data_IF_059978649179
#
_entry.id   IF_059978649179
#
_cell.length_a   1.000
_cell.length_b   1.000
_cell.length_c   1.000
_cell.angle_alpha   90.00
_cell.angle_beta   90.00
_cell.angle_gamma   90.00
#
_symmetry.space_group_name_H-M   'P 1'
#
loop_
_entity.id
_entity.type
_entity.pdbx_description
1 polymer ?
#
# COMPACT_ATOMS: atom_id res chain seq x y z
N UNK A 1 4.70 -6.17 -14.80
CA UNK A 1 4.16 -6.39 -13.57
C UNK A 1 5.12 -5.83 -13.00
N UNK A 2 4.90 -5.07 -11.92
CA UNK A 2 5.60 -4.40 -10.67
C UNK A 2 5.37 -4.39 -9.77
N UNK A 3 6.60 -4.74 -8.71
CA UNK A 3 6.91 -4.75 -7.48
C UNK A 3 8.00 -4.33 -6.46
N UNK A 4 7.53 -3.86 -5.58
CA UNK A 4 8.62 -3.16 -4.66
C UNK A 4 8.50 -3.55 -3.57
N UNK A 5 9.50 -3.56 -2.90
CA UNK A 5 9.56 -3.69 -1.27
C UNK A 5 9.99 -2.54 -0.45
N UNK A 6 9.44 -1.87 -0.26
CA UNK A 6 9.79 0.01 -0.01
C UNK A 6 9.85 -0.37 1.38
N UNK A 7 9.73 -1.05 2.61
CA UNK A 7 10.18 -1.58 3.80
C UNK A 7 10.39 -2.86 4.27
N UNK A 8 11.09 -3.48 5.33
CA UNK A 8 11.45 -4.76 5.55
C UNK A 8 9.47 -5.47 5.77
N UNK A 9 9.44 -6.47 4.57
CA UNK A 9 7.85 -6.83 4.80
C UNK A 9 7.01 -6.64 4.26
N UNK A 10 6.92 -4.66 3.93
CA UNK A 10 6.15 -4.06 3.41
C UNK A 10 6.43 -3.69 1.87
N UNK A 11 5.69 -4.83 0.91
CA UNK A 11 5.59 -4.32 -0.59
C UNK A 11 4.90 -3.66 -1.19
N UNK A 12 4.57 -3.03 -1.86
CA UNK A 12 3.90 -2.41 -3.08
C UNK A 12 3.96 -3.33 -4.93
N UNK A 13 2.65 -3.68 -5.07
CA UNK A 13 2.70 -3.78 -6.30
C UNK A 13 1.33 -3.57 -7.35
N UNK A 14 1.28 -3.86 -8.32
CA UNK A 14 0.54 -3.52 -9.61
C UNK A 14 -0.30 -4.28 -9.60
N UNK A 15 -1.43 -4.29 -10.29
CA UNK A 15 -2.70 -5.46 -10.05
C UNK A 15 -2.49 -6.96 -10.97
N UNK A 16 -1.52 -6.46 -11.90
CA UNK A 16 -1.05 -7.97 -12.50
C UNK A 16 -0.52 -8.66 -11.69
N UNK A 17 -0.02 -8.02 -10.66
CA UNK A 17 0.98 -9.05 -9.42
C UNK A 17 -0.26 -10.22 -8.48
N UNK A 18 -1.68 -10.01 -8.68
CA UNK A 18 -2.18 -10.73 -8.08
C UNK A 18 -2.57 -12.05 -8.51
N UNK A 19 -1.98 -11.99 -10.25
CA UNK A 19 -1.97 -13.61 -10.70
C UNK A 19 -0.98 -14.14 -11.01
N UNK A 20 0.10 -13.76 -10.09
CA UNK A 20 1.28 -14.40 -9.53
C UNK A 20 1.46 -15.34 -8.43
N UNK A 21 1.22 -16.56 -8.43
CA UNK A 21 1.31 -17.19 -7.44
C UNK A 21 2.84 -17.57 -6.90
N UNK A 22 3.86 -17.49 -8.03
CA UNK A 22 5.00 -17.56 -7.59
C UNK A 22 5.37 -16.60 -6.66
N UNK A 23 5.37 -15.16 -7.23
CA UNK A 23 5.75 -14.34 -6.04
C UNK A 23 4.93 -14.49 -4.88
N UNK A 24 3.73 -14.79 -4.84
CA UNK A 24 2.90 -14.76 -3.49
C UNK A 24 4.23 -15.94 -2.41
N UNK A 25 4.63 -17.26 -3.06
CA UNK A 25 5.40 -17.90 -2.52
C UNK A 25 6.92 -17.56 -2.19
N UNK A 26 7.85 -17.30 -3.39
CA UNK A 26 8.76 -16.97 -2.89
C UNK A 26 8.87 -15.67 -2.11
N UNK A 27 8.34 -14.76 -1.88
CA UNK A 27 7.95 -13.67 -1.29
C UNK A 27 7.32 -13.87 0.53
N UNK A 28 6.62 -15.25 0.05
CA UNK A 28 6.19 -15.34 1.62
C UNK A 28 5.09 -14.28 2.23
N UNK A 29 4.64 -14.08 0.93
CA UNK A 29 3.19 -12.93 1.11
C UNK A 29 1.80 -14.03 1.89
N UNK A 30 2.15 -12.93 3.20
CA UNK A 30 0.87 -13.86 4.25
C UNK A 30 -0.68 -12.80 4.12
N UNK A 31 -0.51 -11.43 3.54
CA UNK A 31 -1.50 -10.16 3.74
C UNK A 31 -1.43 -9.83 2.31
N UNK A 32 -2.58 -9.71 1.73
CA UNK A 32 -2.90 -8.96 0.13
C UNK A 32 -3.93 -7.59 0.60
N UNK A 33 -3.32 -6.57 0.67
CA UNK A 33 -4.18 -5.17 0.63
C UNK A 33 -4.25 -4.93 -0.59
N UNK A 34 -5.89 -5.38 -0.94
CA UNK A 34 -5.96 -4.94 -2.56
C UNK A 34 -7.06 -3.62 -2.56
N UNK A 35 -6.24 -2.81 -3.10
CA UNK A 35 -6.80 -1.30 -3.26
C UNK A 35 -7.16 -1.23 -4.75
N UNK A 36 -7.92 -1.83 -4.93
CA UNK A 36 -8.63 -2.05 -6.16
C UNK A 36 -10.57 -2.27 -6.13
N UNK A 37 -10.77 -1.88 -7.32
CA UNK A 37 -12.37 -2.00 -7.22
C UNK A 37 -13.27 -3.55 -7.77
N UNK A 38 -12.30 -3.81 -8.85
CA UNK A 38 -12.68 -5.19 -9.70
C UNK A 38 -11.55 -6.24 -9.66
N UNK A 39 -10.28 -6.04 -9.31
CA UNK A 39 -9.51 -6.70 -9.98
C UNK A 39 -9.49 -8.11 -8.38
N UNK A 40 -9.33 -9.19 -9.00
CA UNK A 40 -9.62 -10.75 -8.13
C UNK A 40 -8.54 -11.19 -7.22
N UNK A 41 -9.11 -11.60 -6.03
CA UNK A 41 -7.62 -11.69 -5.41
C UNK A 41 -6.85 -13.14 -5.57
N UNK A 42 -5.69 -13.32 -5.47
CA UNK A 42 -5.12 -14.89 -6.03
C UNK A 42 -6.27 -16.23 -5.46
N UNK A 43 -6.08 -17.22 -5.89
CA UNK A 43 -7.07 -18.38 -5.33
C UNK A 43 -5.74 -18.65 -4.22
N UNK A 44 -5.61 -18.54 -3.16
CA UNK A 44 -4.67 -18.77 -2.04
C UNK A 44 -5.20 -19.10 -0.56
N UNK A 45 -5.80 -19.93 -0.23
CA UNK A 45 -6.70 -19.88 0.95
C UNK A 45 -5.49 -19.31 2.38
N UNK A 46 -4.42 -19.19 2.33
CA UNK A 46 -3.27 -19.52 3.31
C UNK A 46 -3.16 -17.53 3.68
N UNK A 47 -3.25 -16.99 2.37
CA UNK A 47 -3.53 -15.21 2.10
C UNK A 47 -4.32 -14.92 3.31
N UNK A 48 -4.09 -14.04 3.50
CA UNK A 48 -5.47 -13.41 4.52
C UNK A 48 -6.03 -11.96 3.53
N UNK A 49 -6.72 -11.60 2.78
CA UNK A 49 -7.30 -10.77 1.75
C UNK A 49 -8.20 -10.24 2.14
N UNK A 50 -7.95 -8.27 2.26
CA UNK A 50 -8.85 -6.91 2.24
C UNK A 50 -8.77 -6.47 0.85
N UNK A 51 -9.55 -5.72 1.05
CA UNK A 51 -10.12 -4.91 -0.26
C UNK A 51 -10.21 -3.56 0.55
N UNK A 52 -9.30 -2.87 -0.15
CA UNK A 52 -10.06 -1.10 0.08
C UNK A 52 -9.94 -0.30 -1.09
N UNK A 53 -11.57 -0.48 -1.57
CA UNK A 53 -11.59 -0.42 -2.78
C UNK A 53 -12.29 1.03 -3.69
N UNK A 54 -10.67 1.40 -3.49
CA UNK A 54 -10.71 2.81 -4.22
C UNK A 54 -10.22 3.07 -5.70
N UNK A 55 -11.28 3.85 -6.20
CA UNK A 55 -11.23 3.70 -7.73
C UNK A 55 -10.02 4.28 -8.22
N UNK A 56 -9.66 4.23 -9.66
CA UNK A 56 -8.99 4.44 -10.25
C UNK A 56 -8.71 5.96 -10.99
N UNK A 57 -9.59 6.83 -10.24
CA UNK A 57 -9.78 8.32 -10.09
C UNK A 57 -9.12 8.97 -9.36
N UNK A 58 -8.04 9.75 -9.87
CA UNK A 58 -7.10 10.66 -8.68
C UNK A 58 -7.50 11.58 -8.37
N UNK A 59 -8.85 12.31 -8.77
CA UNK A 59 -9.69 13.24 -8.06
C UNK A 59 -11.45 12.71 -7.34
N UNK A 60 -11.10 11.44 -7.55
CA UNK A 60 -12.55 10.98 -6.54
C UNK A 60 -12.33 11.55 -5.07
N UNK A 61 -13.63 12.00 -4.37
CA UNK A 61 -14.21 12.96 -3.18
C UNK A 61 -14.34 11.75 -2.56
N UNK A 62 -15.44 10.93 -3.22
CA UNK A 62 -15.05 9.70 -2.71
C UNK A 62 -14.08 8.76 -1.90
N UNK A 63 -13.44 8.65 -2.91
CA UNK A 63 -12.29 7.54 -2.57
C UNK A 63 -11.49 8.72 -1.25
N UNK A 64 -11.54 10.20 -1.22
CA UNK A 64 -10.66 10.61 -0.32
C UNK A 64 -11.57 10.04 1.09
N UNK A 65 -12.67 10.24 1.09
CA UNK A 65 -13.83 10.25 2.14
C UNK A 65 -13.35 8.91 2.56
N UNK A 66 -13.24 7.56 1.77
CA UNK A 66 -13.43 6.64 2.27
C UNK A 66 -11.61 6.38 2.77
N UNK A 67 -10.64 6.68 2.39
CA UNK A 67 -9.18 6.80 2.92
C UNK A 67 -9.61 7.76 4.31
N UNK A 68 -9.92 8.55 4.31
CA UNK A 68 -10.09 9.03 5.97
C UNK A 68 -11.43 8.58 6.83
N UNK A 69 -12.07 7.28 6.61
CA UNK A 69 -12.75 7.40 7.51
C UNK A 69 -11.74 5.50 8.00
N UNK A 70 -10.88 5.19 7.28
CA UNK A 70 -10.11 4.19 7.55
C UNK A 70 -8.91 4.21 7.71
N UNK A 71 -8.17 5.20 7.78
CA UNK A 71 -7.00 5.41 7.87
C UNK A 71 -6.49 5.07 9.17
N UNK A 72 -7.03 5.14 10.38
CA UNK A 72 -6.35 4.52 11.44
C UNK A 72 -6.32 2.76 11.49
N UNK A 73 -7.32 2.53 11.03
CA UNK A 73 -7.73 0.96 10.73
C UNK A 73 -6.83 0.28 9.61
N UNK A 74 -6.30 1.41 8.74
CA UNK A 74 -5.24 0.54 7.82
C UNK A 74 -4.13 0.54 8.33
N UNK A 75 -3.78 1.49 8.67
CA UNK A 75 -2.19 1.66 9.57
C UNK A 75 -2.28 0.56 11.04
N UNK A 76 -2.92 0.95 11.96
CA UNK A 76 -2.88 -0.07 12.66
C UNK A 76 -2.86 -1.90 12.48
N UNK A 77 -3.81 -1.87 11.38
CA UNK A 77 -4.05 -2.92 11.08
C UNK A 77 -2.10 -4.03 10.15
N UNK A 78 -1.42 -2.56 9.55
CA UNK A 78 -0.41 -2.76 9.20
C UNK A 78 0.57 -2.97 10.06
N UNK A 79 0.44 -2.46 11.57
CA UNK A 79 1.51 -2.42 12.30
C UNK A 79 1.63 -3.48 13.08
N UNK A 80 0.12 -4.21 13.17
CA UNK A 80 -0.14 -5.40 14.03
C UNK A 80 0.32 -6.53 13.21
N UNK A 81 0.40 -6.74 12.22
CA UNK A 81 1.09 -7.93 11.31
C UNK A 81 2.27 -7.59 10.28
N UNK A 82 3.11 -6.29 10.33
CA UNK A 82 3.98 -6.51 9.84
C UNK A 82 5.51 -7.24 10.64
N UNK A 83 5.28 -7.48 11.64
CA UNK A 83 6.10 -8.34 11.99
C UNK A 83 6.42 -9.95 11.86
N UNK A 84 5.10 -9.89 11.59
CA UNK A 84 4.52 -11.36 11.45
C UNK A 84 4.51 -12.25 10.62
N UNK A 85 4.31 -11.57 9.18
CA UNK A 85 4.26 -11.97 7.78
C UNK A 85 4.67 -10.78 7.43
N UNK A 86 4.98 -10.68 5.88
CA UNK A 86 5.12 -10.17 4.61
C UNK A 86 3.54 -9.55 4.35
N UNK A 87 3.54 -8.43 4.01
CA UNK A 87 2.17 -7.56 3.71
C UNK A 87 2.22 -6.96 2.05
N UNK A 88 1.49 -7.41 1.29
CA UNK A 88 1.33 -6.95 -0.47
C UNK A 88 0.17 -5.66 -0.62
N UNK A 89 0.70 -4.73 -0.90
CA UNK A 89 -0.57 -3.50 -1.20
C UNK A 89 -0.44 -3.27 -2.75
N UNK A 90 -1.00 -3.70 -3.24
CA UNK A 90 -2.08 -3.86 -4.63
C UNK A 90 -2.79 -2.57 -5.07
N UNK A 91 -2.30 -1.67 -6.23
CA UNK A 91 -3.36 -1.20 -6.30
C UNK A 91 -3.04 -0.93 -8.27
N UNK A 92 -3.48 0.08 -8.60
CA UNK A 92 -3.63 -0.24 -10.52
C UNK A 92 -2.08 -0.43 -11.10
N UNK A 93 -1.52 0.88 -10.64
CA UNK A 93 -0.16 0.80 -11.62
C UNK A 93 0.61 0.48 -10.48
N UNK A 94 0.56 0.62 -9.16
CA UNK A 94 1.39 0.36 -7.93
C UNK A 94 2.28 1.20 -7.92
N UNK A 95 2.11 2.63 -8.02
CA UNK A 95 2.99 3.79 -8.36
C UNK A 95 2.75 5.06 -7.68
N UNK A 96 1.27 4.73 -7.41
CA UNK A 96 0.39 5.37 -6.91
C UNK A 96 -0.32 5.87 -5.49
N UNK A 97 -1.16 4.58 -5.13
CA UNK A 97 -1.98 4.63 -3.97
C UNK A 97 -1.74 4.01 -3.26
N UNK A 98 -0.65 2.64 -3.35
CA UNK A 98 0.26 1.74 -2.88
C UNK A 98 1.40 2.33 -1.90
N UNK A 99 1.79 2.83 -2.52
CA UNK A 99 3.01 3.71 -2.08
C UNK A 99 2.80 4.83 -1.42
N UNK A 100 1.49 5.56 -1.30
CA UNK A 100 1.23 6.53 -0.41
C UNK A 100 0.66 6.06 0.93
N UNK A 101 -0.17 5.03 0.58
CA UNK A 101 -0.76 3.85 2.23
C UNK A 101 0.71 3.93 3.07
N UNK A 102 2.23 3.44 2.38
CA UNK A 102 3.36 3.10 2.79
C UNK A 102 4.03 4.38 3.88
N UNK A 103 4.06 5.57 2.70
CA UNK A 103 3.90 7.10 2.90
C UNK A 103 3.09 7.14 4.44
N UNK A 104 2.04 6.78 5.04
CA UNK A 104 1.19 7.66 5.76
C UNK A 104 1.21 6.64 7.08
N UNK A 105 1.69 5.18 6.62
CA UNK A 105 2.08 3.95 8.00
C UNK A 105 3.88 4.93 8.40
N UNK A 106 4.75 5.19 7.79
CA UNK A 106 5.84 5.87 7.99
C UNK A 106 4.98 7.31 8.76
N UNK A 107 4.77 7.82 8.10
CA UNK A 107 4.25 9.50 9.34
C UNK A 107 3.62 9.24 10.26
N UNK A 108 3.04 7.83 10.62
CA UNK A 108 2.65 7.54 11.71
C UNK A 108 3.03 7.03 12.90
N UNK A 109 4.22 6.38 12.34
CA UNK A 109 5.04 5.61 13.09
C UNK A 109 6.45 5.99 13.58
N UNK A 110 6.82 6.21 12.57
CA UNK A 110 8.22 7.10 12.76
C UNK A 110 8.66 8.30 12.97
N UNK A 111 7.50 9.21 12.87
CA UNK A 111 7.50 10.60 13.15
C UNK A 111 8.90 11.21 12.57
N UNK A 112 9.13 10.96 11.74
CA UNK A 112 9.75 11.70 10.66
C UNK A 112 9.58 12.39 9.74
N UNK A 113 10.19 13.69 9.42
CA UNK A 113 9.43 14.80 8.36
C UNK A 113 9.24 13.67 7.42
N UNK A 114 8.51 15.31 6.48
CA UNK A 114 7.53 14.74 4.99
C UNK A 114 8.72 14.73 4.18
N UNK A 115 9.85 15.44 3.94
CA UNK A 115 10.95 15.21 3.03
C UNK A 115 11.09 13.68 3.29
N UNK A 116 11.80 13.87 4.41
CA UNK A 116 12.72 12.05 4.84
C UNK A 116 11.95 11.26 4.15
N UNK A 117 10.66 11.30 4.60
CA UNK A 117 9.59 10.18 3.95
C UNK A 117 9.64 9.82 2.59
N UNK A 118 9.23 11.03 2.02
CA UNK A 118 9.70 11.19 0.63
C UNK A 118 10.70 10.61 -0.18
N UNK A 119 12.38 11.05 -0.03
CA UNK A 119 12.89 10.33 -0.19
C UNK A 119 13.39 9.40 -0.08
N UNK A 120 13.24 8.93 1.30
CA UNK A 120 12.99 6.83 1.60
C UNK A 120 12.35 6.10 0.14
N UNK A 121 11.02 7.03 0.01
CA UNK A 121 10.52 5.95 -1.11
C UNK A 121 10.93 6.03 -2.34
N UNK A 122 11.21 7.41 -2.64
CA UNK A 122 12.15 7.98 -3.88
C UNK A 122 13.04 7.43 -4.42
N UNK A 123 14.30 7.28 -3.09
CA UNK A 123 15.24 6.41 -3.26
C UNK A 123 15.03 4.65 -3.90
N UNK A 124 13.90 4.16 -3.31
CA UNK A 124 13.22 2.84 -3.78
C UNK A 124 12.92 2.84 -5.68
N UNK A 125 11.96 4.13 -5.77
CA UNK A 125 11.94 4.11 -7.26
C UNK A 125 11.32 5.51 -7.68
N UNK A 126 12.31 6.08 -7.93
CA UNK A 126 11.96 7.74 -8.81
C UNK A 126 11.28 7.85 -9.19
N UNK A 127 10.11 6.40 -10.21
CA UNK A 127 8.91 6.85 -10.90
C UNK A 127 7.65 6.88 -9.74
N UNK A 128 7.71 6.77 -8.31
CA UNK A 128 6.73 6.62 -7.45
C UNK A 128 5.95 8.33 -8.11
N UNK A 129 4.71 8.09 -8.00
CA UNK A 129 3.71 9.35 -8.00
C UNK A 129 2.44 9.47 -6.98
N UNK A 130 2.88 9.93 -5.71
CA UNK A 130 2.42 9.82 -4.20
C UNK A 130 0.86 10.15 -4.65
N UNK A 131 -0.35 9.42 -4.48
CA UNK A 131 -1.79 9.51 -4.51
C UNK A 131 -2.35 10.81 -4.00
N UNK A 132 -1.84 11.60 -2.78
CA UNK A 132 -1.81 12.79 -2.36
C UNK A 132 -0.66 12.99 -1.29
N UNK A 133 -1.07 14.64 -1.55
CA UNK A 133 0.18 14.83 -0.07
C UNK A 133 0.29 14.40 0.80
N UNK A 134 1.31 14.50 1.78
CA UNK A 134 0.84 13.93 3.11
C UNK A 134 0.40 14.66 4.25
N UNK A 135 0.83 16.15 3.88
CA UNK A 135 0.08 17.59 4.48
C UNK A 135 -1.28 17.34 4.92
N UNK A 136 -2.26 16.81 3.65
CA UNK A 136 -3.79 16.46 3.91
C UNK A 136 -4.16 15.79 5.28
N UNK A 137 -3.08 15.18 5.98
CA UNK A 137 -3.27 14.02 6.82
C UNK A 137 -2.26 14.44 8.15
N UNK A 138 -1.32 14.86 7.96
CA UNK A 138 -0.35 15.56 9.01
C UNK A 138 0.13 16.93 8.60
N UNK A 139 0.53 17.36 10.43
CA UNK A 139 1.19 18.74 10.36
C UNK A 139 2.26 18.53 10.05
N UNK A 140 2.99 19.16 8.64
CA UNK A 140 4.31 19.05 8.23
C UNK A 140 5.23 21.01 8.21
#
# INVERSE_FOLDING_TARGET
MYTNELLSGLWIGDSDILNSKKFMDDNQIGIILNCTTYFDFPDLPAIQKVRLPFSNDIKSDTDLILLRQNKDKILSFINDNILKTNILIVCYDGKSISPFLVALYIAEYSKIDKKSIYDILLTKDSNLSLWYDLSLFYNY
#
